data_IF_184657868311
#
_entry.id   IF_184657868311
#
_cell.length_a   1.000
_cell.length_b   1.000
_cell.length_c   1.000
_cell.angle_alpha   90.00
_cell.angle_beta   90.00
_cell.angle_gamma   90.00
#
_symmetry.space_group_name_H-M   'P 1'
#
loop_
_entity.id
_entity.type
_entity.pdbx_description
1 polymer ?
#
# COMPACT_ATOMS: atom_id res chain seq x y z
N UNK A 1 -13.49 19.37 -60.44
CA UNK A 1 -12.87 18.57 -59.41
C UNK A 1 -13.86 17.44 -58.92
N UNK A 2 -13.14 16.77 -58.59
CA UNK A 2 -14.09 15.25 -57.62
C UNK A 2 -13.43 15.69 -56.20
N UNK A 3 -14.55 15.66 -55.76
CA UNK A 3 -14.42 16.15 -53.93
C UNK A 3 -13.84 14.93 -53.69
N UNK A 4 -13.29 13.92 -52.75
CA UNK A 4 -12.33 13.22 -52.26
C UNK A 4 -13.50 12.81 -50.69
N UNK A 5 -14.32 11.68 -50.56
CA UNK A 5 -14.58 11.64 -49.44
C UNK A 5 -13.89 11.21 -47.81
N UNK A 6 -12.53 11.04 -48.14
CA UNK A 6 -11.69 11.20 -46.83
C UNK A 6 -10.90 12.33 -46.91
N UNK A 7 -10.26 12.95 -45.41
CA UNK A 7 -8.76 13.67 -45.80
C UNK A 7 -7.90 12.70 -45.54
N UNK A 8 -6.99 13.04 -46.50
CA UNK A 8 -5.59 12.30 -46.93
C UNK A 8 -4.66 12.83 -45.23
N UNK A 9 -4.02 12.40 -44.95
CA UNK A 9 -2.69 12.65 -44.22
C UNK A 9 -1.40 13.13 -45.05
N UNK A 10 -1.01 14.66 -44.69
CA UNK A 10 0.25 15.02 -45.44
C UNK A 10 1.34 14.47 -45.11
N UNK A 11 1.13 14.12 -43.45
CA UNK A 11 2.99 14.53 -43.08
C UNK A 11 2.67 14.23 -41.28
N UNK A 12 3.11 13.90 -40.75
CA UNK A 12 3.36 13.42 -39.60
C UNK A 12 4.64 13.91 -38.60
N UNK A 13 4.79 14.42 -37.20
CA UNK A 13 5.87 14.68 -36.88
C UNK A 13 6.60 12.85 -36.31
N UNK A 14 6.43 12.04 -36.88
CA UNK A 14 6.72 10.32 -36.60
C UNK A 14 8.10 10.29 -37.30
N UNK A 15 9.53 9.97 -36.95
CA UNK A 15 10.50 9.20 -37.28
C UNK A 15 9.99 8.40 -38.52
N UNK A 16 10.25 8.98 -40.24
CA UNK A 16 9.94 8.60 -41.16
C UNK A 16 11.69 7.43 -41.59
N UNK A 17 11.01 6.56 -42.30
CA UNK A 17 12.50 5.34 -42.75
C UNK A 17 13.59 5.55 -43.24
N UNK A 18 13.53 7.50 -43.42
CA UNK A 18 14.73 7.78 -43.89
C UNK A 18 15.38 8.34 -42.85
N UNK A 19 15.07 7.82 -41.38
CA UNK A 19 15.59 8.25 -39.87
C UNK A 19 15.45 9.51 -39.49
N UNK A 20 14.63 10.36 -40.21
CA UNK A 20 14.88 12.25 -39.65
C UNK A 20 13.23 12.28 -39.14
N UNK A 21 13.06 13.46 -38.57
CA UNK A 21 11.61 13.81 -38.38
C UNK A 21 11.44 15.25 -39.04
N UNK A 22 9.89 15.36 -39.27
CA UNK A 22 10.04 17.27 -39.57
C UNK A 22 8.78 17.58 -38.26
N UNK A 23 9.22 19.09 -38.04
CA UNK A 23 8.18 19.45 -37.06
C UNK A 23 6.83 19.80 -37.82
N UNK A 24 6.02 19.70 -37.30
CA UNK A 24 4.15 20.54 -38.18
C UNK A 24 4.13 21.85 -38.00
N UNK A 25 4.89 22.24 -36.89
CA UNK A 25 4.67 23.77 -36.71
C UNK A 25 5.83 24.92 -37.43
N UNK A 26 6.81 24.22 -37.37
CA UNK A 26 8.04 24.25 -38.40
C UNK A 26 7.59 24.53 -39.78
N UNK A 27 6.34 24.23 -40.78
CA UNK A 27 6.12 23.71 -41.64
C UNK A 27 4.94 24.99 -41.93
N UNK A 28 5.86 26.09 -43.35
CA UNK A 28 5.52 27.46 -43.75
C UNK A 28 4.34 26.85 -45.02
N UNK A 29 2.83 26.76 -45.20
CA UNK A 29 2.30 26.72 -46.02
C UNK A 29 2.02 28.18 -47.25
N UNK A 30 2.28 28.90 -46.56
CA UNK A 30 1.57 29.98 -47.72
C UNK A 30 2.03 30.12 -48.77
N UNK A 31 3.03 29.43 -49.40
CA UNK A 31 3.24 29.17 -50.91
C UNK A 31 2.48 28.45 -51.21
N UNK A 32 1.98 27.25 -51.03
CA UNK A 32 1.18 26.23 -50.80
C UNK A 32 0.30 26.09 -51.33
N UNK A 33 -0.60 27.31 -49.92
CA UNK A 33 -2.26 27.69 -50.03
C UNK A 33 -2.38 28.80 -51.46
N UNK A 34 -1.29 28.94 -51.49
CA UNK A 34 -1.42 29.98 -52.89
C UNK A 34 -1.50 29.34 -54.22
N UNK A 35 -0.95 28.04 -54.49
CA UNK A 35 -1.00 26.87 -55.67
C UNK A 35 -0.98 25.70 -55.13
N UNK A 36 -1.86 24.62 -54.53
CA UNK A 36 -2.33 24.27 -53.95
C UNK A 36 -2.18 22.43 -54.65
N UNK A 37 -0.94 22.46 -55.06
CA UNK A 37 -1.11 21.77 -56.41
C UNK A 37 -0.73 20.12 -55.84
N UNK A 38 -1.64 19.15 -56.21
CA UNK A 38 -1.67 17.87 -56.41
C UNK A 38 -0.84 17.12 -56.94
N UNK A 39 0.33 16.29 -56.82
CA UNK A 39 1.58 15.46 -58.02
C UNK A 39 0.75 13.91 -57.74
N UNK A 40 1.47 13.17 -58.83
CA UNK A 40 1.70 12.04 -58.86
C UNK A 40 2.82 11.56 -58.60
N UNK A 41 3.60 10.83 -57.87
CA UNK A 41 5.02 9.96 -57.51
C UNK A 41 5.76 11.14 -57.77
N UNK A 42 5.52 12.77 -57.29
CA UNK A 42 6.76 13.95 -57.15
C UNK A 42 6.95 14.22 -58.61
N UNK A 43 6.20 13.65 -59.61
CA UNK A 43 6.83 13.80 -60.72
C UNK A 43 5.70 15.25 -60.94
N UNK A 44 6.93 16.11 -61.17
CA UNK A 44 6.30 17.62 -61.83
C UNK A 44 6.19 17.50 -63.36
N UNK A 45 5.65 18.60 -63.73
CA UNK A 45 5.47 18.85 -65.44
C UNK A 45 6.40 19.64 -66.10
N UNK A 46 8.01 18.76 -65.74
CA UNK A 46 9.32 19.13 -66.58
C UNK A 46 9.33 18.35 -67.99
N UNK A 47 9.56 19.58 -69.04
CA UNK A 47 10.21 18.49 -70.35
C UNK A 47 8.74 19.01 -71.48
N UNK A 48 9.19 17.67 -73.04
CA UNK A 48 8.02 18.11 -73.61
C UNK A 48 6.57 17.30 -72.96
N UNK A 49 5.78 18.08 -73.88
CA UNK A 49 4.55 18.24 -73.68
C UNK A 49 4.03 16.88 -73.43
N UNK A 50 4.21 15.72 -74.49
CA UNK A 50 3.79 14.47 -74.52
C UNK A 50 4.42 13.68 -73.61
N UNK A 51 5.51 13.87 -73.05
CA UNK A 51 5.81 12.54 -71.97
C UNK A 51 5.55 13.02 -70.49
N UNK A 52 4.66 13.93 -70.25
CA UNK A 52 4.84 14.94 -69.07
C UNK A 52 3.22 14.47 -68.15
N UNK A 53 3.79 13.94 -66.83
CA UNK A 53 2.42 14.19 -65.64
C UNK A 53 2.34 15.07 -65.37
N UNK A 54 0.94 15.71 -65.80
CA UNK A 54 0.44 17.06 -65.47
C UNK A 54 0.20 17.04 -63.98
N UNK A 55 -0.13 18.15 -62.80
CA UNK A 55 -1.01 17.39 -61.88
C UNK A 55 -2.08 17.11 -61.84
N UNK A 56 -2.76 16.14 -60.99
CA UNK A 56 -4.02 15.27 -61.12
C UNK A 56 -5.00 15.81 -59.83
N UNK A 57 -4.59 17.25 -59.74
CA UNK A 57 -5.60 18.18 -59.19
C UNK A 57 -5.26 18.75 -57.95
N UNK A 58 -5.63 19.24 -57.11
CA UNK A 58 -5.28 20.28 -55.61
C UNK A 58 -5.60 19.44 -54.46
N UNK A 59 -5.03 19.56 -53.36
CA UNK A 59 -4.89 19.54 -51.75
C UNK A 59 -5.24 20.60 -50.85
N UNK A 60 -6.77 20.73 -50.62
CA UNK A 60 -6.91 22.08 -50.12
C UNK A 60 -7.30 21.87 -48.52
N UNK A 61 -7.94 22.85 -47.92
CA UNK A 61 -8.15 22.77 -45.96
C UNK A 61 -7.12 21.99 -45.50
N UNK A 62 -6.11 23.28 -45.41
CA UNK A 62 -5.08 22.10 -44.49
C UNK A 62 -5.55 22.61 -43.34
N UNK A 63 -4.98 21.52 -42.50
CA UNK A 63 -5.36 21.69 -40.99
C UNK A 63 -3.98 20.96 -40.12
N UNK A 64 -3.72 21.54 -39.47
CA UNK A 64 -2.99 20.93 -38.19
C UNK A 64 -3.74 20.59 -37.09
N UNK A 65 -3.68 19.07 -37.02
CA UNK A 65 -4.47 18.59 -36.04
C UNK A 65 -3.56 17.42 -35.19
N UNK A 66 -4.15 16.43 -33.69
CA UNK A 66 -3.93 15.53 -33.28
C UNK A 66 -5.01 14.11 -33.65
N UNK A 67 -4.63 13.26 -34.75
CA UNK A 67 -4.99 11.80 -34.52
C UNK A 67 -4.29 10.85 -33.41
N UNK A 68 -5.39 10.18 -32.73
CA UNK A 68 -5.48 9.32 -32.06
C UNK A 68 -4.65 8.28 -31.90
N UNK A 69 -4.19 7.68 -33.56
CA UNK A 69 -3.42 6.82 -33.56
C UNK A 69 -2.02 7.17 -34.35
N UNK A 70 -1.36 8.35 -34.39
CA UNK A 70 -0.55 8.95 -35.70
C UNK A 70 0.28 10.24 -34.77
N UNK A 71 -0.43 10.85 -34.35
CA UNK A 71 -0.01 12.32 -33.09
C UNK A 71 -0.25 13.58 -33.94
N UNK A 72 1.16 14.41 -33.87
CA UNK A 72 0.43 15.49 -34.40
C UNK A 72 0.76 15.43 -36.48
N UNK A 73 -0.29 15.63 -36.89
CA UNK A 73 -0.08 15.67 -37.86
C UNK A 73 -0.67 17.39 -38.75
N UNK A 74 -0.71 17.13 -40.65
CA UNK A 74 -0.83 18.11 -41.03
C UNK A 74 -2.27 16.74 -41.94
N UNK A 75 -3.18 17.53 -42.12
CA UNK A 75 -4.30 16.66 -43.17
C UNK A 75 -4.75 17.87 -43.96
N UNK A 76 -5.11 16.99 -44.97
CA UNK A 76 -5.86 17.63 -46.85
C UNK A 76 -7.01 17.66 -47.08
N UNK A 77 -7.79 17.84 -48.20
CA UNK A 77 -8.78 17.74 -48.50
C UNK A 77 -8.37 17.28 -50.08
N UNK A 78 -8.46 16.49 -50.69
CA UNK A 78 -8.37 15.81 -51.84
C UNK A 78 -8.99 16.35 -52.74
N UNK A 79 -8.73 17.05 -53.78
CA UNK A 79 -9.42 17.71 -55.08
C UNK A 79 -9.05 17.17 -56.51
N UNK A 80 -9.31 16.25 -56.79
CA UNK A 80 -8.91 15.25 -58.22
C UNK A 80 -9.60 16.43 -59.58
N UNK A 81 -8.75 16.14 -60.83
CA UNK A 81 -9.08 17.14 -62.09
C UNK A 81 -10.39 15.50 -62.61
N UNK A 82 -11.73 16.10 -62.58
CA UNK A 82 -12.94 15.56 -63.50
C UNK A 82 -12.59 15.80 -65.28
N UNK A 83 -11.87 16.06 -65.69
CA UNK A 83 -11.19 16.39 -67.26
C UNK A 83 -10.43 15.44 -67.56
N UNK A 84 -9.22 15.34 -66.41
CA UNK A 84 -8.05 14.25 -66.86
C UNK A 84 -8.55 12.62 -66.50
N UNK A 85 -8.67 11.59 -67.56
CA UNK A 85 -8.87 10.63 -66.90
C UNK A 85 -7.84 9.68 -66.39
N UNK A 86 -6.34 9.82 -65.79
CA UNK A 86 -5.72 9.30 -65.00
C UNK A 86 -5.75 9.83 -63.66
N UNK A 87 -6.12 11.36 -63.47
CA UNK A 87 -6.77 11.47 -62.04
C UNK A 87 -7.88 10.84 -61.67
N UNK A 88 -8.99 11.08 -62.51
CA UNK A 88 -9.90 10.01 -61.92
C UNK A 88 -9.75 8.67 -61.53
N UNK A 89 -9.18 7.77 -62.56
CA UNK A 89 -8.69 6.33 -62.25
C UNK A 89 -7.66 6.62 -60.80
N UNK A 90 -7.02 7.83 -60.11
CA UNK A 90 -6.48 8.03 -58.94
C UNK A 90 -7.47 7.81 -57.71
N UNK A 91 -8.34 8.88 -58.05
CA UNK A 91 -9.79 9.30 -57.35
C UNK A 91 -10.46 8.00 -56.97
N UNK A 92 -10.72 6.81 -58.05
CA UNK A 92 -11.59 5.93 -57.83
C UNK A 92 -10.42 4.76 -57.18
N UNK A 93 -9.44 4.49 -56.88
CA UNK A 93 -8.93 4.02 -56.29
C UNK A 93 -8.12 4.42 -54.56
N UNK A 94 -8.51 5.74 -54.86
CA UNK A 94 -8.03 6.54 -53.37
C UNK A 94 -9.22 6.24 -52.51
N UNK A 95 -10.90 6.94 -52.97
CA UNK A 95 -12.24 6.08 -52.80
C UNK A 95 -12.42 4.77 -52.18
N UNK A 96 -11.95 3.69 -53.09
CA UNK A 96 -12.38 2.26 -52.70
C UNK A 96 -11.07 1.71 -52.02
N UNK A 97 -9.62 2.53 -51.33
CA UNK A 97 -9.15 2.50 -50.45
C UNK A 97 -7.45 1.82 -50.53
N UNK A 98 -7.99 1.46 -52.04
CA UNK A 98 -6.52 0.70 -53.11
C UNK A 98 -5.37 1.30 -52.70
N UNK A 99 -5.55 2.79 -52.43
CA UNK A 99 -4.47 4.39 -52.43
C UNK A 99 -4.72 4.67 -51.18
N UNK A 100 -3.85 4.84 -50.56
CA UNK A 100 -4.69 5.36 -49.39
C UNK A 100 -2.86 6.51 -48.73
N UNK A 101 -1.80 7.09 -49.42
CA UNK A 101 -0.78 7.50 -48.88
C UNK A 101 -0.37 8.37 -49.89
N UNK A 102 -0.02 9.54 -48.86
CA UNK A 102 0.51 10.92 -49.86
C UNK A 102 1.49 10.60 -49.01
N UNK A 103 2.29 12.23 -49.97
CA UNK A 103 3.53 12.61 -49.56
C UNK A 103 3.48 14.07 -49.73
N UNK A 104 4.28 14.65 -48.30
CA UNK A 104 4.94 15.79 -48.44
C UNK A 104 6.15 16.16 -49.11
N UNK A 105 5.98 17.07 -50.44
CA UNK A 105 7.50 17.87 -50.66
C UNK A 105 7.65 19.16 -49.88
N UNK A 106 8.89 18.75 -49.13
CA UNK A 106 9.69 19.63 -48.34
C UNK A 106 10.78 20.33 -48.88
N UNK A 107 10.98 21.62 -49.03
CA UNK A 107 12.24 22.14 -48.99
C UNK A 107 12.61 22.17 -47.51
N UNK A 108 13.63 21.82 -47.19
CA UNK A 108 14.78 22.12 -46.18
C UNK A 108 14.90 23.24 -45.67
N UNK A 109 14.44 24.22 -44.85
CA UNK A 109 15.51 25.43 -44.40
C UNK A 109 16.29 25.40 -43.13
N UNK A 110 16.12 24.15 -42.10
CA UNK A 110 16.61 24.76 -40.64
C UNK A 110 16.33 22.96 -40.58
N UNK A 111 17.64 22.45 -40.14
CA UNK A 111 18.14 21.28 -39.44
C UNK A 111 18.62 21.31 -37.82
N UNK A 112 18.39 20.74 -37.24
CA UNK A 112 18.47 20.68 -35.46
C UNK A 112 19.22 19.35 -35.00
N UNK A 113 20.18 19.32 -34.49
CA UNK A 113 21.15 18.24 -33.91
C UNK A 113 20.43 18.28 -32.09
N UNK A 114 19.94 19.37 -31.83
CA UNK A 114 19.12 19.20 -30.02
C UNK A 114 18.58 18.00 -29.84
N UNK A 115 19.44 17.49 -28.95
CA UNK A 115 19.15 16.33 -28.03
C UNK A 115 17.10 16.32 -27.63
N UNK A 116 16.93 17.76 -27.21
CA UNK A 116 15.47 17.97 -26.66
C UNK A 116 14.28 17.50 -27.82
N UNK A 117 15.03 17.97 -29.48
CA UNK A 117 14.03 17.72 -30.57
C UNK A 117 14.30 16.11 -30.86
N UNK A 118 14.85 15.65 -30.84
CA UNK A 118 15.15 14.02 -31.13
C UNK A 118 13.94 13.30 -30.82
N UNK A 119 13.94 12.02 -31.45
CA UNK A 119 13.53 11.17 -30.86
C UNK A 119 13.93 9.55 -30.47
N UNK A 120 12.95 8.86 -30.28
CA UNK A 120 13.81 7.26 -30.11
C UNK A 120 13.86 7.03 -31.45
N UNK A 121 14.78 6.21 -31.88
CA UNK A 121 15.07 5.95 -33.01
C UNK A 121 15.54 6.75 -34.19
N UNK A 122 15.23 8.28 -34.36
CA UNK A 122 16.09 8.72 -35.04
C UNK A 122 17.60 8.91 -34.84
N UNK A 123 17.94 8.73 -36.51
CA UNK A 123 19.60 8.55 -36.87
C UNK A 123 19.86 9.87 -37.82
N UNK A 124 19.26 10.82 -38.00
CA UNK A 124 19.47 11.63 -39.06
C UNK A 124 18.60 13.31 -37.90
N UNK A 125 19.16 14.20 -38.31
CA UNK A 125 18.81 15.60 -37.62
C UNK A 125 17.58 15.45 -37.78
N UNK A 126 17.17 16.67 -36.84
CA UNK A 126 15.25 16.96 -36.90
C UNK A 126 15.28 18.17 -38.04
N UNK A 127 14.05 18.05 -39.01
CA UNK A 127 13.77 19.18 -39.94
C UNK A 127 12.69 19.90 -39.06
N UNK A 128 13.39 21.12 -38.26
CA UNK A 128 12.74 22.50 -38.10
C UNK A 128 12.16 23.46 -38.47
N UNK A 129 12.54 24.03 -39.35
CA UNK A 129 11.78 24.58 -40.76
C UNK A 129 11.53 24.02 -41.97
N UNK A 130 11.15 24.02 -42.67
CA UNK A 130 10.49 23.73 -43.54
C UNK A 130 9.37 24.33 -44.60
N UNK A 131 9.48 24.27 -46.47
CA UNK A 131 8.53 25.22 -47.45
C UNK A 131 7.91 23.74 -47.33
N UNK A 132 6.51 23.72 -47.76
CA UNK A 132 6.04 22.80 -48.56
C UNK A 132 6.00 23.15 -50.05
N UNK A 133 6.17 22.37 -50.59
CA UNK A 133 6.46 22.64 -51.86
C UNK A 133 4.95 22.14 -52.88
N UNK A 134 4.96 20.84 -52.79
CA UNK A 134 3.74 20.00 -53.17
C UNK A 134 3.03 18.60 -52.52
N UNK A 135 1.78 18.52 -52.49
CA UNK A 135 1.46 16.95 -51.79
C UNK A 135 1.36 16.26 -53.13
N UNK A 136 1.89 14.97 -52.92
CA UNK A 136 1.66 13.84 -53.81
C UNK A 136 0.96 12.92 -53.74
N UNK A 137 -0.02 12.31 -54.30
CA UNK A 137 -0.34 10.82 -54.38
C UNK A 137 1.02 10.03 -54.49
N UNK A 138 1.26 8.89 -53.29
CA UNK A 138 2.09 8.02 -53.73
C UNK A 138 1.68 6.30 -53.67
N UNK A 139 2.10 5.45 -54.13
CA UNK A 139 2.12 3.94 -53.92
C UNK A 139 2.61 3.66 -52.70
N UNK A 140 3.78 4.00 -52.31
CA UNK A 140 4.63 3.55 -51.12
C UNK A 140 5.06 4.43 -49.78
N UNK A 141 4.55 4.81 -48.85
CA UNK A 141 4.71 5.38 -47.91
C UNK A 141 6.43 5.88 -47.38
N UNK A 142 6.92 6.66 -46.45
CA UNK A 142 7.65 6.85 -45.56
C UNK A 142 7.93 6.58 -44.38
N UNK A 143 6.87 6.75 -43.69
CA UNK A 143 6.24 6.33 -42.44
C UNK A 143 4.95 4.98 -42.65
N UNK A 144 5.05 4.17 -41.57
CA UNK A 144 4.40 3.29 -41.50
C UNK A 144 2.95 3.56 -41.20
N UNK A 145 2.66 5.02 -41.59
CA UNK A 145 1.09 5.48 -41.14
C UNK A 145 0.68 5.67 -42.36
N UNK A 146 1.33 5.27 -43.35
CA UNK A 146 1.03 5.83 -44.63
C UNK A 146 1.59 7.01 -45.22
N UNK A 147 2.59 7.56 -44.99
CA UNK A 147 3.39 9.01 -45.30
C UNK A 147 4.84 8.83 -46.07
N UNK A 148 4.34 9.07 -47.57
CA UNK A 148 6.09 9.28 -47.86
C UNK A 148 6.55 10.61 -47.52
N UNK A 149 7.34 11.29 -47.76
CA UNK A 149 8.30 12.58 -47.02
C UNK A 149 9.23 12.67 -48.50
N UNK A 150 9.41 13.62 -49.30
CA UNK A 150 10.08 13.94 -50.43
C UNK A 150 10.75 15.39 -49.95
N UNK A 151 12.29 15.02 -50.37
CA UNK A 151 12.96 16.61 -50.21
C UNK A 151 13.09 17.09 -51.07
N UNK A 152 13.26 18.51 -51.96
CA UNK A 152 13.51 18.88 -52.65
C UNK A 152 14.58 20.40 -52.19
N UNK A 153 15.69 20.45 -53.20
CA UNK A 153 17.25 21.06 -53.09
C UNK A 153 16.60 22.58 -53.12
N UNK A 154 17.41 23.87 -53.12
CA UNK A 154 17.23 25.01 -53.44
C UNK A 154 16.74 25.50 -54.42
N UNK A 155 17.05 24.66 -56.11
CA UNK A 155 16.86 24.53 -56.92
C UNK A 155 15.65 24.25 -57.26
N UNK A 156 14.56 23.69 -56.56
CA UNK A 156 13.45 23.08 -56.58
C UNK A 156 13.90 21.33 -56.90
N UNK A 157 14.98 20.91 -56.95
CA UNK A 157 15.05 19.67 -57.77
C UNK A 157 15.28 18.76 -56.70
N UNK A 158 14.50 17.18 -56.88
CA UNK A 158 13.88 16.28 -56.33
C UNK A 158 15.24 15.71 -55.60
N UNK A 159 15.32 15.47 -53.92
CA UNK A 159 16.65 15.04 -53.91
C UNK A 159 15.98 12.99 -53.60
N UNK A 160 17.13 12.77 -54.24
CA UNK A 160 16.45 11.12 -54.21
C UNK A 160 17.29 10.34 -52.85
N UNK A 161 15.87 10.09 -51.98
CA UNK A 161 15.98 9.55 -50.87
C UNK A 161 16.13 8.18 -50.54
N UNK A 162 17.32 7.67 -50.61
CA UNK A 162 17.78 6.23 -50.77
C UNK A 162 17.87 5.62 -48.95
N UNK A 163 17.08 4.01 -48.74
CA UNK A 163 16.88 3.97 -47.44
C UNK A 163 17.93 3.02 -46.73
N UNK A 164 19.22 2.95 -47.56
CA UNK A 164 20.62 2.39 -47.79
C UNK A 164 21.86 2.87 -47.49
N UNK A 165 21.71 4.32 -48.29
CA UNK A 165 22.83 5.47 -48.67
C UNK A 165 22.92 6.53 -47.67
N UNK A 166 24.05 7.33 -48.03
CA UNK A 166 24.63 8.61 -47.66
C UNK A 166 23.51 9.59 -48.06
N UNK A 167 22.38 9.82 -47.57
CA UNK A 167 21.85 10.57 -48.03
C UNK A 167 22.72 12.26 -48.28
N UNK A 168 23.02 13.09 -49.17
CA UNK A 168 24.05 13.98 -48.67
C UNK A 168 23.24 15.32 -48.24
N UNK A 169 22.16 15.18 -48.37
CA UNK A 169 20.95 16.90 -48.14
C UNK A 169 20.43 16.42 -46.87
N UNK A 170 20.64 15.49 -46.06
CA UNK A 170 20.23 14.79 -44.71
C UNK A 170 21.37 14.63 -43.61
N UNK A 171 21.45 15.95 -43.16
CA UNK A 171 22.91 15.58 -41.93
C UNK A 171 22.04 14.53 -40.48
N UNK A 172 23.03 13.66 -41.73
CA UNK A 172 23.66 12.41 -40.18
C UNK A 172 24.15 12.92 -39.13
N UNK A 173 23.61 12.71 -37.86
CA UNK A 173 23.66 12.99 -36.50
C UNK A 173 24.67 12.55 -36.25
N UNK A 174 26.43 13.49 -36.12
CA UNK A 174 27.88 13.28 -35.99
C UNK A 174 27.82 12.66 -34.74
N UNK A 175 27.30 12.55 -33.36
CA UNK A 175 27.52 12.27 -32.46
C UNK A 175 25.87 11.11 -31.95
N UNK A 176 25.95 10.20 -32.23
CA UNK A 176 24.88 9.61 -31.89
C UNK A 176 24.00 9.25 -30.38
N UNK A 177 23.91 10.20 -29.68
CA UNK A 177 23.64 10.29 -28.33
C UNK A 177 21.97 10.03 -27.93
N UNK A 178 22.46 9.13 -28.69
CA UNK A 178 20.45 7.85 -28.33
C UNK A 178 21.31 7.08 -28.44
N UNK A 179 22.05 6.54 -28.00
CA UNK A 179 21.87 5.48 -26.63
C UNK A 179 20.94 6.32 -26.14
N UNK A 180 20.40 5.42 -25.65
CA UNK A 180 18.81 5.27 -24.56
C UNK A 180 19.89 5.57 -23.57
N UNK A 181 19.38 7.63 -22.90
CA UNK A 181 19.95 7.93 -21.91
C UNK A 181 18.68 7.30 -21.53
N UNK A 182 18.65 6.25 -20.66
CA UNK A 182 18.71 6.16 -19.27
C UNK A 182 19.56 7.35 -18.91
N UNK A 183 18.70 8.49 -18.18
CA UNK A 183 18.98 9.58 -17.81
C UNK A 183 20.11 8.82 -16.45
N UNK A 184 21.52 9.22 -17.23
CA UNK A 184 22.59 8.41 -16.39
C UNK A 184 22.71 9.88 -15.19
N UNK A 185 21.91 9.52 -14.55
CA UNK A 185 22.80 10.01 -13.17
C UNK A 185 23.72 9.22 -12.98
N UNK A 186 25.03 10.48 -13.17
CA UNK A 186 26.05 9.85 -12.75
C UNK A 186 25.99 9.98 -11.39
N UNK A 187 26.03 8.83 -11.04
CA UNK A 187 25.76 8.30 -9.28
C UNK A 187 27.40 7.76 -9.60
N UNK A 188 28.09 8.76 -9.10
CA UNK A 188 29.39 8.61 -9.00
C UNK A 188 29.16 7.35 -7.58
N UNK A 189 30.12 6.67 -7.08
CA UNK A 189 30.71 6.29 -6.40
C UNK A 189 30.45 6.61 -5.11
N UNK A 190 31.13 7.75 -5.31
CA UNK A 190 31.33 8.92 -3.78
C UNK A 190 29.60 9.43 -3.95
N UNK A 191 28.89 10.14 -4.64
CA UNK A 191 27.48 10.13 -4.75
C UNK A 191 26.45 9.00 -4.16
N UNK A 192 27.34 7.91 -4.68
CA UNK A 192 26.02 6.56 -4.20
C UNK A 192 26.46 5.96 -2.62
N UNK A 193 27.53 6.23 -2.50
CA UNK A 193 27.91 6.19 -1.31
C UNK A 193 27.38 7.01 -0.05
N UNK A 194 27.51 8.34 -0.29
CA UNK A 194 26.65 9.55 0.57
C UNK A 194 25.13 9.09 0.65
N UNK A 195 24.13 8.66 -0.78
CA UNK A 195 22.71 8.13 -0.74
C UNK A 195 22.51 7.15 0.18
N UNK A 196 23.55 6.06 0.36
CA UNK A 196 23.48 4.71 0.76
C UNK A 196 23.86 4.70 2.26
N UNK A 197 24.35 6.14 2.58
CA UNK A 197 25.00 6.18 4.31
C UNK A 197 26.33 5.79 4.40
N UNK A 198 26.93 5.22 3.30
CA UNK A 198 28.20 5.03 3.35
C UNK A 198 29.36 5.98 3.25
N UNK A 199 30.38 5.91 4.95
CA UNK A 199 30.93 6.97 4.93
C UNK A 199 32.55 6.71 4.04
N UNK A 200 33.21 7.55 3.72
CA UNK A 200 34.55 7.41 2.96
C UNK A 200 34.76 5.83 1.64
N UNK A 201 34.30 6.33 0.45
CA UNK A 201 34.18 4.97 -0.61
C UNK A 201 35.40 5.76 -1.53
N UNK A 202 36.47 5.02 -1.47
CA UNK A 202 37.81 5.71 -2.16
C UNK A 202 38.43 5.23 -3.45
N UNK A 203 37.59 3.87 -3.62
CA UNK A 203 37.36 3.06 -5.05
C UNK A 203 36.11 2.46 -5.48
N UNK A 204 36.19 2.48 -6.58
CA UNK A 204 34.90 1.35 -7.24
C UNK A 204 34.71 0.31 -7.11
N UNK A 205 35.90 -0.56 -6.48
CA UNK A 205 35.89 -1.97 -6.18
C UNK A 205 35.05 -1.93 -4.21
N UNK A 206 35.78 -0.70 -3.53
CA UNK A 206 35.74 -0.90 -2.25
C UNK A 206 34.08 -0.46 -2.07
N UNK A 207 33.44 0.53 -3.16
CA UNK A 207 32.20 0.42 -3.51
C UNK A 207 31.26 -0.18 -3.59
N UNK A 208 31.86 -1.50 -4.39
CA UNK A 208 30.44 -2.65 -4.63
C UNK A 208 31.01 -3.31 -3.64
N UNK A 209 31.69 -3.70 -2.77
CA UNK A 209 31.71 -4.51 -1.70
C UNK A 209 31.42 -4.35 -0.51
N UNK A 210 31.02 -2.53 -0.30
CA UNK A 210 30.00 -2.24 0.63
C UNK A 210 28.64 -2.52 0.99
N UNK A 211 28.17 -2.13 -1.25
CA UNK A 211 26.63 -2.18 -1.18
C UNK A 211 26.33 -3.56 -1.17
N UNK A 212 27.23 -4.17 -1.88
CA UNK A 212 26.79 -5.89 -1.34
C UNK A 212 26.72 -6.46 0.37
N UNK A 213 27.82 -5.81 1.07
CA UNK A 213 27.68 -6.02 2.47
C UNK A 213 26.35 -5.56 3.08
N UNK A 214 25.53 -4.07 2.68
CA UNK A 214 24.68 -3.57 2.68
C UNK A 214 23.47 -4.25 2.54
N UNK A 215 23.35 -4.60 1.22
CA UNK A 215 22.04 -5.20 0.21
C UNK A 215 22.22 -6.52 1.70
N UNK A 216 22.99 -7.25 1.80
CA UNK A 216 23.66 -9.02 2.74
C UNK A 216 22.71 -8.86 4.22
N UNK A 217 23.41 -7.46 4.56
CA UNK A 217 22.67 -7.09 6.05
C UNK A 217 21.44 -6.90 5.95
N UNK A 218 20.61 -6.19 4.74
CA UNK A 218 19.42 -5.82 5.05
C UNK A 218 17.67 -7.57 4.54
N UNK A 219 19.26 -7.89 3.72
CA UNK A 219 18.48 -9.78 4.00
C UNK A 219 18.71 -10.29 4.96
N UNK A 220 19.43 -10.41 5.66
CA UNK A 220 19.20 -10.68 7.50
C UNK A 220 18.60 -10.35 8.29
N UNK A 221 18.85 -8.56 8.43
CA UNK A 221 17.64 -8.19 8.96
C UNK A 221 16.36 -8.60 8.50
N UNK A 222 16.14 -8.40 7.40
CA UNK A 222 14.60 -8.84 7.35
C UNK A 222 14.01 -10.45 7.46
N UNK A 223 14.93 -11.61 7.40
CA UNK A 223 14.49 -12.68 8.18
C UNK A 223 14.88 -12.51 9.54
N UNK A 224 15.59 -11.75 10.51
CA UNK A 224 15.64 -11.83 11.46
C UNK A 224 14.27 -10.99 12.50
N UNK A 225 13.91 -9.93 11.84
CA UNK A 225 12.45 -9.32 11.81
C UNK A 225 11.38 -10.15 11.49
N UNK A 226 11.23 -10.95 10.19
CA UNK A 226 10.22 -11.90 10.48
C UNK A 226 10.56 -13.18 11.42
N UNK A 227 11.25 -13.78 11.85
CA UNK A 227 11.29 -14.62 13.12
C UNK A 227 11.05 -13.92 14.12
N UNK A 228 11.60 -12.86 14.33
CA UNK A 228 11.17 -12.24 15.68
C UNK A 228 9.64 -11.82 15.89
N UNK A 229 9.11 -11.82 15.05
CA UNK A 229 7.81 -11.24 14.43
C UNK A 229 7.10 -12.31 14.80
N UNK A 230 7.53 -13.56 14.30
CA UNK A 230 6.49 -14.95 14.19
C UNK A 230 6.99 -15.33 15.71
N UNK A 231 8.43 -15.12 16.52
CA UNK A 231 8.01 -15.65 18.19
C UNK A 231 7.72 -15.04 19.01
N UNK A 232 7.41 -13.55 18.87
CA UNK A 232 6.82 -12.58 19.71
C UNK A 232 5.13 -13.00 19.69
N UNK A 233 4.74 -13.45 17.88
CA UNK A 233 2.97 -13.84 18.12
C UNK A 233 2.52 -14.73 18.81
N UNK A 234 3.28 -15.81 18.72
CA UNK A 234 3.65 -17.19 19.11
C UNK A 234 4.09 -17.25 20.83
N UNK A 235 5.03 -16.41 21.51
CA UNK A 235 4.99 -16.10 22.99
C UNK A 235 3.48 -14.79 23.31
N UNK A 236 3.15 -13.97 22.47
CA UNK A 236 1.77 -13.39 23.21
C UNK A 236 0.79 -14.61 23.25
N UNK A 237 0.55 -15.21 22.25
CA UNK A 237 -0.52 -16.30 22.49
C UNK A 237 -0.37 -16.99 23.73
N UNK A 238 0.84 -17.98 23.61
CA UNK A 238 0.81 -18.33 24.89
C UNK A 238 0.97 -17.98 26.00
N UNK A 239 1.28 -15.95 26.15
CA UNK A 239 0.34 -15.91 27.81
C UNK A 239 -0.72 -15.70 27.79
N UNK A 240 -1.52 -15.52 26.77
CA UNK A 240 -3.36 -14.88 26.67
C UNK A 240 -4.03 -16.83 26.79
N UNK A 241 -3.27 -17.89 26.67
CA UNK A 241 -3.40 -19.46 27.10
C UNK A 241 -3.49 -19.83 28.87
N UNK A 242 -2.26 -19.13 29.13
CA UNK A 242 -2.04 -19.51 30.59
C UNK A 242 -2.33 -18.22 30.77
N UNK A 243 -3.01 -17.11 30.70
CA UNK A 243 -3.69 -16.42 31.59
C UNK A 243 -4.63 -17.16 31.37
N UNK A 244 -5.52 -17.62 30.64
CA UNK A 244 -6.78 -17.98 30.70
C UNK A 244 -7.04 -19.17 31.53
N UNK A 245 -5.91 -20.39 31.55
CA UNK A 245 -5.66 -21.59 32.24
C UNK A 245 -5.67 -21.28 33.71
N UNK A 246 -4.71 -20.38 34.24
CA UNK A 246 -4.85 -19.79 35.59
C UNK A 246 -6.04 -19.00 35.98
N UNK A 247 -6.83 -18.21 35.26
CA UNK A 247 -7.95 -17.96 35.39
C UNK A 247 -8.99 -18.84 36.12
N UNK A 248 -9.09 -20.09 35.20
CA UNK A 248 -9.84 -21.08 35.33
C UNK A 248 -9.70 -21.81 36.42
N UNK A 249 -8.12 -21.97 36.51
CA UNK A 249 -7.45 -22.85 37.93
C UNK A 249 -7.78 -22.31 38.98
N UNK A 250 -8.04 -20.79 39.16
CA UNK A 250 -8.50 -20.01 40.46
C UNK A 250 -9.75 -19.97 40.59
N UNK A 251 -10.87 -20.07 39.76
CA UNK A 251 -12.12 -20.22 40.02
C UNK A 251 -12.49 -21.68 40.14
N UNK A 252 -11.36 -22.94 39.98
CA UNK A 252 -11.50 -24.10 40.41
C UNK A 252 -11.41 -23.89 41.95
N UNK A 253 -10.13 -23.51 42.10
CA UNK A 253 -9.47 -23.81 43.86
C UNK A 253 -10.89 -22.98 44.15
N UNK A 254 -11.38 -21.76 43.96
CA UNK A 254 -12.14 -20.82 45.22
C UNK A 254 -13.52 -21.37 45.24
N UNK A 255 -13.91 -22.30 43.96
CA UNK A 255 -14.98 -23.12 44.40
C UNK A 255 -14.75 -24.24 45.26
N UNK A 256 -13.78 -24.46 45.39
CA UNK A 256 -13.77 -25.75 46.20
C UNK A 256 -12.77 -25.13 47.38
N UNK A 257 -12.23 -24.31 47.70
CA UNK A 257 -12.64 -23.57 49.03
C UNK A 257 -14.21 -23.46 49.65
N UNK A 258 -14.75 -22.49 49.24
CA UNK A 258 -15.95 -22.62 48.93
C UNK A 258 -16.48 -23.79 49.51
N UNK A 259 -16.60 -24.60 48.99
CA UNK A 259 -17.58 -25.93 48.98
C UNK A 259 -16.80 -26.62 50.61
N UNK A 260 -15.72 -26.64 50.83
CA UNK A 260 -14.73 -27.44 51.87
C UNK A 260 -15.64 -26.08 53.37
N UNK A 261 -15.50 -25.24 52.61
CA UNK A 261 -15.88 -24.16 53.78
C UNK A 261 -16.96 -23.93 54.53
N UNK A 262 -18.13 -24.16 53.11
CA UNK A 262 -19.72 -24.77 53.92
C UNK A 262 -19.79 -25.92 54.30
N UNK A 263 -19.08 -26.70 53.55
CA UNK A 263 -19.56 -27.91 54.44
C UNK A 263 -19.30 -28.62 55.78
N UNK A 264 -17.54 -27.87 56.20
CA UNK A 264 -17.08 -28.25 57.48
C UNK A 264 -18.24 -26.88 58.53
N UNK A 265 -18.76 -26.04 57.81
CA UNK A 265 -20.22 -25.26 58.75
C UNK A 265 -21.39 -26.09 58.53
N UNK A 266 -21.53 -26.57 57.75
CA UNK A 266 -22.55 -27.92 57.86
C UNK A 266 -22.47 -28.86 59.09
N UNK A 267 -21.05 -29.34 59.24
CA UNK A 267 -20.82 -30.43 60.01
C UNK A 267 -20.57 -30.17 61.26
N UNK A 268 -20.50 -28.98 61.59
CA UNK A 268 -19.95 -28.21 63.01
C UNK A 268 -21.37 -27.68 63.38
N UNK A 269 -22.87 -28.10 62.00
CA UNK A 269 -24.26 -27.82 63.02
C UNK A 269 -24.14 -25.77 63.11
N UNK A 270 -23.22 -25.38 62.29
CA UNK A 270 -23.72 -23.50 62.55
C UNK A 270 -24.15 -23.37 61.62
N UNK A 271 -25.02 -24.34 60.44
CA UNK A 271 -25.58 -23.68 59.71
C UNK A 271 -26.51 -25.33 59.25
N UNK A 272 -27.83 -25.20 58.44
CA UNK A 272 -28.37 -26.24 58.14
C UNK A 272 -28.39 -26.75 56.61
N UNK A 273 -28.34 -28.01 56.50
CA UNK A 273 -28.34 -28.72 55.15
C UNK A 273 -29.35 -27.95 53.84
N UNK A 274 -30.46 -27.35 54.38
CA UNK A 274 -31.28 -26.68 53.70
C UNK A 274 -30.10 -24.96 52.78
N UNK A 275 -29.75 -24.69 54.19
CA UNK A 275 -29.07 -23.45 53.80
C UNK A 275 -27.56 -23.78 53.25
N UNK A 276 -27.16 -25.04 52.94
CA UNK A 276 -26.00 -24.78 52.28
C UNK A 276 -25.89 -24.43 51.07
N UNK A 277 -26.57 -24.51 49.75
CA UNK A 277 -26.75 -23.84 48.51
C UNK A 277 -26.29 -22.29 48.64
N UNK A 278 -27.36 -21.65 49.51
CA UNK A 278 -27.38 -20.42 49.64
C UNK A 278 -26.25 -19.34 50.46
N UNK A 279 -25.33 -20.09 50.91
CA UNK A 279 -24.19 -19.88 51.70
C UNK A 279 -23.03 -19.83 50.67
N UNK A 280 -23.24 -20.75 49.73
CA UNK A 280 -22.21 -21.83 48.59
C UNK A 280 -22.25 -19.91 47.68
N UNK A 281 -23.79 -19.43 47.29
CA UNK A 281 -23.65 -18.56 46.12
C UNK A 281 -23.57 -17.33 47.33
N UNK A 282 -23.54 -17.07 48.25
CA UNK A 282 -23.06 -15.78 48.87
C UNK A 282 -21.58 -15.84 49.12
N UNK A 283 -20.90 -17.16 49.77
CA UNK A 283 -19.29 -17.24 49.50
C UNK A 283 -18.60 -17.02 48.02
N UNK A 284 -19.37 -17.22 46.78
CA UNK A 284 -18.83 -17.59 45.69
C UNK A 284 -18.80 -15.61 45.19
N UNK A 285 -19.92 -14.50 45.50
CA UNK A 285 -19.65 -13.58 45.90
C UNK A 285 -18.49 -12.29 46.91
N UNK A 286 -18.76 -12.79 48.17
CA UNK A 286 -17.42 -12.12 48.90
C UNK A 286 -16.90 -13.74 49.93
N UNK A 287 -15.89 -14.03 49.52
CA UNK A 287 -15.42 -15.71 50.39
C UNK A 287 -15.07 -14.86 51.65
N UNK A 288 -14.14 -13.66 51.80
CA UNK A 288 -13.88 -14.07 53.54
C UNK A 288 -15.07 -13.54 54.25
N UNK A 289 -16.08 -12.37 53.77
CA UNK A 289 -17.07 -11.94 54.36
C UNK A 289 -17.95 -13.45 55.32
N UNK A 290 -18.31 -14.26 54.14
CA UNK A 290 -18.52 -15.42 54.42
C UNK A 290 -18.20 -15.96 55.42
N UNK A 291 -16.52 -16.01 55.63
CA UNK A 291 -16.11 -17.24 56.24
C UNK A 291 -16.00 -16.98 57.71
N UNK A 292 -15.83 -14.98 57.87
CA UNK A 292 -16.03 -14.23 58.94
C UNK A 292 -17.28 -14.86 59.75
N UNK A 293 -18.33 -14.85 59.00
CA UNK A 293 -19.66 -14.69 59.57
C UNK A 293 -19.73 -16.31 59.92
N UNK A 294 -19.27 -17.49 59.41
CA UNK A 294 -19.61 -18.83 59.77
C UNK A 294 -18.53 -18.80 61.05
N UNK A 295 -17.73 -17.94 61.12
CA UNK A 295 -16.49 -18.47 62.09
C UNK A 295 -17.25 -18.04 63.45
N UNK A 296 -17.85 -16.90 63.54
CA UNK A 296 -18.73 -16.31 64.66
C UNK A 296 -19.93 -17.05 65.06
N UNK A 297 -20.55 -17.95 64.44
CA UNK A 297 -21.81 -18.96 64.46
C UNK A 297 -21.37 -20.22 65.14
N UNK A 298 -22.35 -19.91 66.77
CA UNK A 298 -21.92 -21.29 67.61
C UNK A 298 -23.20 -22.38 66.57
N UNK A 299 -22.14 -23.48 66.59
CA UNK A 299 -22.97 -25.01 66.37
C UNK A 299 -24.37 -25.10 67.18
N UNK A 300 -25.33 -25.84 66.44
CA UNK A 300 -26.58 -25.97 67.64
C UNK A 300 -26.17 -27.11 68.35
N UNK A 301 -26.27 -27.20 69.81
CA UNK A 301 -25.51 -28.31 70.35
C UNK A 301 -26.41 -29.69 69.90
N UNK A 302 -25.85 -30.55 69.96
CA UNK A 302 -26.58 -32.13 70.05
C UNK A 302 -27.48 -32.59 71.43
N UNK A 303 -29.02 -33.46 71.03
CA UNK A 303 -29.38 -33.87 72.25
C UNK A 303 -28.67 -34.49 73.29
N UNK A 304 -27.51 -35.28 72.90
CA UNK A 304 -26.47 -35.52 73.87
C UNK A 304 -25.97 -34.39 74.84
N UNK A 305 -25.77 -33.43 73.88
CA UNK A 305 -24.80 -32.25 75.02
C UNK A 305 -25.92 -31.54 75.49
N UNK A 306 -27.50 -31.38 75.14
CA UNK A 306 -28.14 -30.52 75.66
C UNK A 306 -28.47 -31.54 76.94
N UNK A 307 -28.49 -32.92 77.07
CA UNK A 307 -28.92 -34.07 78.31
C UNK A 307 -27.67 -34.19 78.88
N UNK A 308 -26.69 -33.63 78.30
CA UNK A 308 -25.26 -33.37 79.57
C UNK A 308 -25.38 -32.45 80.42
N UNK A 309 -26.04 -31.11 80.04
CA UNK A 309 -26.11 -29.30 80.13
C UNK A 309 -27.32 -29.74 81.09
N UNK A 310 -28.44 -30.72 81.18
CA UNK A 310 -29.20 -30.66 81.63
C UNK A 310 -28.91 -31.56 83.63
N UNK A 311 -27.92 -32.53 82.67
CA UNK A 311 -27.76 -33.40 84.11
C UNK A 311 -26.57 -32.45 85.22
N UNK A 312 -25.68 -31.52 84.07
CA UNK A 312 -24.67 -30.34 85.18
C UNK A 312 -25.85 -29.52 85.95
N UNK A 313 -26.79 -29.09 85.63
CA UNK A 313 -27.65 -28.27 86.12
C UNK A 313 -28.29 -28.54 87.15
N UNK A 314 -28.23 -29.96 87.55
CA UNK A 314 -29.18 -30.81 88.87
C UNK A 314 -27.89 -30.99 89.90
N UNK A 315 -26.51 -30.75 90.17
CA UNK A 315 -25.59 -30.78 90.31
C UNK A 315 -24.23 -29.63 91.58
N UNK A 316 -25.33 -28.43 91.56
CA UNK A 316 -24.82 -27.25 92.03
C UNK A 316 -25.19 -27.12 93.53
N UNK A 317 -24.26 -28.14 94.28
CA UNK A 317 -23.98 -28.18 95.81
C UNK A 317 -24.12 -26.69 96.40
N UNK A 318 -25.06 -25.79 96.56
CA UNK A 318 -24.74 -24.46 97.37
C UNK A 318 -23.76 -25.22 98.79
N UNK A 319 -22.35 -24.58 98.92
CA UNK A 319 -21.65 -25.00 100.13
C UNK A 319 -21.73 -23.71 101.46
N UNK A 320 -22.83 -24.16 102.22
CA UNK A 320 -23.17 -23.48 103.48
C UNK A 320 -21.69 -23.16 103.97
N UNK A 321 -21.92 -22.11 104.91
CA UNK A 321 -20.83 -21.61 106.37
C UNK A 321 -20.28 -22.87 106.93
N UNK A 322 -21.45 -23.85 107.00
CA UNK A 322 -20.74 -24.68 108.22
C UNK A 322 -20.19 -25.46 107.32
N UNK A 323 -20.43 -26.03 106.13
CA UNK A 323 -19.81 -26.91 104.90
C UNK A 323 -18.24 -26.22 104.91
N UNK A 324 -17.91 -24.76 104.44
CA UNK A 324 -16.50 -24.56 104.60
C UNK A 324 -15.89 -24.13 105.73
N UNK A 325 -16.07 -23.78 107.02
CA UNK A 325 -15.88 -24.43 108.67
C UNK A 325 -15.62 -25.77 108.72
N UNK A 326 -16.13 -26.62 108.65
CA UNK A 326 -15.56 -28.38 108.91
C UNK A 326 -14.68 -28.82 107.85
N UNK A 327 -14.64 -28.19 107.18
CA UNK A 327 -13.37 -28.30 105.73
C UNK A 327 -12.26 -27.50 105.97
N UNK A 328 -12.67 -26.55 106.88
CA UNK A 328 -10.86 -25.74 107.07
C UNK A 328 -11.12 -25.02 106.20
N UNK A 329 -11.41 -24.55 105.20
CA UNK A 329 -11.36 -23.92 103.89
C UNK A 329 -12.19 -22.21 104.23
N UNK A 330 -12.50 -21.78 105.49
CA UNK A 330 -12.85 -20.41 105.43
C UNK A 330 -11.82 -19.57 105.05
N UNK A 331 -10.48 -19.93 106.23
CA UNK A 331 -9.49 -18.99 106.07
C UNK A 331 -8.72 -19.10 104.34
N UNK A 332 -8.83 -20.18 103.54
CA UNK A 332 -8.72 -19.55 101.97
C UNK A 332 -9.95 -18.58 101.32
N UNK A 333 -11.14 -18.81 101.88
CA UNK A 333 -12.11 -18.12 101.52
C UNK A 333 -11.81 -16.21 101.74
N UNK A 334 -11.54 -16.61 102.61
CA UNK A 334 -10.89 -15.08 103.40
C UNK A 334 -9.98 -13.91 102.77
N UNK A 335 -8.94 -15.19 102.26
CA UNK A 335 -7.92 -14.66 101.10
C UNK A 335 -8.22 -14.52 99.58
N UNK A 336 -8.97 -15.37 99.09
CA UNK A 336 -9.71 -15.28 97.63
C UNK A 336 -10.85 -14.77 97.14
N UNK A 337 -11.57 -14.26 98.10
CA UNK A 337 -13.31 -13.58 97.92
C UNK A 337 -13.61 -13.05 99.59
N UNK A 338 -12.91 -12.22 99.80
CA UNK A 338 -13.41 -11.19 101.41
C UNK A 338 -14.87 -10.94 100.92
N UNK A 339 -15.48 -10.82 100.01
CA UNK A 339 -17.20 -10.20 99.57
C UNK A 339 -18.34 -11.70 99.62
N UNK A 340 -17.72 -12.78 99.62
CA UNK A 340 -18.64 -13.79 99.44
C UNK A 340 -17.76 -14.79 101.33
N UNK A 341 -17.18 -14.32 101.57
CA UNK A 341 -16.76 -14.43 103.23
C UNK A 341 -17.34 -13.68 103.77
N UNK A 342 -17.67 -12.28 103.81
CA UNK A 342 -18.37 -11.37 104.40
C UNK A 342 -20.32 -11.75 104.50
N UNK A 343 -20.17 -11.89 103.29
CA UNK A 343 -22.07 -12.63 102.84
C UNK A 343 -22.38 -13.68 103.76
N UNK A 344 -21.83 -14.74 103.57
CA UNK A 344 -21.83 -15.87 104.54
C UNK A 344 -21.79 -15.56 106.02
N UNK A 345 -20.50 -15.17 106.02
CA UNK A 345 -20.56 -14.53 107.35
C UNK A 345 -21.56 -14.13 108.14
N UNK A 346 -22.03 -12.77 107.67
CA UNK A 346 -23.14 -12.33 107.76
C UNK A 346 -24.85 -13.05 107.99
N UNK A 347 -25.05 -13.83 106.83
CA UNK A 347 -25.95 -14.91 106.82
C UNK A 347 -25.85 -15.77 107.95
N UNK A 348 -24.85 -16.62 108.49
CA UNK A 348 -24.66 -17.00 109.43
C UNK A 348 -24.75 -16.82 110.99
N UNK A 349 -24.32 -15.40 111.41
CA UNK A 349 -24.06 -14.89 112.60
C UNK A 349 -24.94 -13.84 112.48
N UNK A 350 -25.07 -13.17 111.70
CA UNK A 350 -26.41 -12.10 111.97
C UNK A 350 -25.80 -10.52 111.85
N UNK A 351 -24.46 -10.58 112.14
CA UNK A 351 -23.29 -9.22 112.24
C UNK A 351 -22.55 -9.12 110.91
N UNK A 352 -22.44 -7.83 110.82
CA UNK A 352 -21.31 -7.44 109.79
C UNK A 352 -19.89 -8.16 110.27
N UNK A 353 -19.21 -8.44 109.38
CA UNK A 353 -17.59 -8.77 109.66
C UNK A 353 -16.97 -7.34 109.47
N UNK A 354 -16.78 -6.88 110.90
CA UNK A 354 -15.44 -5.47 111.13
C UNK A 354 -13.92 -6.52 110.52
N UNK A 355 -13.96 -5.50 109.86
CA UNK A 355 -11.76 -6.15 109.38
C UNK A 355 -11.15 -5.99 110.12
#
# INVERSE_FOLDING_TARGET
MLRASKRIIVISERVNRYSFRALIDGIDLAQFEANPVMLWMHNRAFGRKDEVFLPIGNVIELKKEVLPDVGYVITGQPLFDDTDEFAKSIYNKFENGTLRMASAGLIPIEWSEDIALLMPGQKAGTLVKSILEEISMVDIGADSNALAIALYNQNHELIQLSHNGDNAEIPVIKNPKIEKEMLKIELTAAKAAVLLGLKDVSSTDEFETKVSEVVQLAQSQKTQIETLTREKTEADGKVVQLTADLTKEKSVQLSSKIELMVQGAVDARKITADEKPHYVSLAAANYDTVEKVLSTKTGTPTVQTQLALATASAGATVKTWDDLDKSGKLVQLKADDPTLFTQLYKDKFGVEYKK
#
